data_IF_484689176559
#
_entry.id   IF_484689176559
#
_cell.length_a   1.000
_cell.length_b   1.000
_cell.length_c   1.000
_cell.angle_alpha   90.00
_cell.angle_beta   90.00
_cell.angle_gamma   90.00
#
_symmetry.space_group_name_H-M   'P 1'
#
loop_
_entity.id
_entity.type
_entity.pdbx_description
1 polymer ?
#
# COMPACT_ATOMS: atom_id res chain seq x y z
N UNK A 1 9.77 76.78 29.21
CA UNK A 1 9.63 75.08 29.58
C UNK A 1 10.16 73.88 28.44
N UNK A 2 11.39 73.95 29.22
CA UNK A 2 12.06 72.35 27.86
C UNK A 2 11.53 70.93 28.41
N UNK A 3 10.90 70.69 27.24
CA UNK A 3 9.93 69.68 26.86
C UNK A 3 11.42 68.00 27.42
N UNK A 4 10.82 67.77 28.55
CA UNK A 4 11.71 66.09 28.48
C UNK A 4 11.86 65.51 27.67
N UNK A 5 12.93 64.96 26.75
CA UNK A 5 12.31 64.55 25.70
C UNK A 5 12.48 62.97 25.68
N UNK A 6 11.65 62.53 25.83
CA UNK A 6 11.11 60.95 26.43
C UNK A 6 11.66 60.73 25.33
N UNK A 7 12.46 59.24 25.10
CA UNK A 7 12.64 58.73 24.05
C UNK A 7 11.75 57.39 24.03
N UNK A 8 10.79 57.45 24.04
CA UNK A 8 9.46 55.74 24.06
C UNK A 8 10.68 54.92 22.94
N UNK A 9 10.40 53.97 22.82
CA UNK A 9 10.39 52.83 21.79
C UNK A 9 9.29 52.68 20.74
N UNK A 10 9.42 52.82 18.99
CA UNK A 10 8.45 52.91 18.55
C UNK A 10 8.50 51.85 17.63
N UNK A 11 7.56 51.17 16.92
CA UNK A 11 7.71 50.25 15.70
C UNK A 11 8.80 51.58 14.61
N UNK A 12 8.85 50.42 13.77
CA UNK A 12 10.17 50.56 12.59
C UNK A 12 9.73 51.99 11.81
N UNK A 13 10.09 52.94 11.19
CA UNK A 13 9.56 53.64 9.82
C UNK A 13 9.30 53.18 8.87
N UNK A 14 7.92 52.10 8.65
CA UNK A 14 7.61 51.49 8.07
C UNK A 14 7.13 50.23 8.14
N UNK A 15 7.20 49.88 9.65
CA UNK A 15 5.80 48.79 9.95
C UNK A 15 6.85 47.61 9.77
N UNK A 16 6.00 46.60 10.76
CA UNK A 16 7.03 45.51 11.21
C UNK A 16 6.06 44.68 9.63
N UNK A 17 6.96 43.62 8.83
CA UNK A 17 6.19 42.56 8.00
C UNK A 17 5.56 42.10 8.42
N UNK A 18 4.50 41.57 7.02
CA UNK A 18 3.29 40.56 7.39
C UNK A 18 3.51 39.59 8.13
N UNK A 19 2.92 39.04 9.20
CA UNK A 19 2.88 37.90 9.85
C UNK A 19 2.19 36.68 9.26
N UNK A 20 2.17 36.07 8.92
CA UNK A 20 0.91 34.93 8.33
C UNK A 20 0.56 34.08 9.64
N UNK A 21 -0.58 34.51 9.42
CA UNK A 21 -1.56 34.11 10.86
C UNK A 21 -2.20 32.55 10.45
N UNK A 22 -2.34 32.73 9.59
CA UNK A 22 -3.06 31.21 8.97
C UNK A 22 -2.39 30.52 8.69
N UNK A 23 -3.20 29.25 9.33
CA UNK A 23 -2.45 27.83 9.21
C UNK A 23 -2.31 27.32 7.74
N UNK A 24 -1.16 27.30 7.31
CA UNK A 24 -0.41 26.62 5.96
C UNK A 24 -0.12 24.97 6.29
N UNK A 25 -1.09 24.54 6.03
CA UNK A 25 -1.31 22.86 6.00
C UNK A 25 -1.28 21.86 4.30
N UNK A 26 -0.13 21.55 4.42
CA UNK A 26 0.29 21.19 3.03
C UNK A 26 -0.52 20.08 2.75
N UNK A 27 -1.51 19.89 1.32
CA UNK A 27 -1.89 19.17 0.69
C UNK A 27 -1.08 17.81 0.44
N UNK A 28 -0.26 17.34 0.92
CA UNK A 28 0.30 15.63 0.66
C UNK A 28 -0.62 15.26 0.43
N UNK A 29 -0.56 13.97 -0.63
CA UNK A 29 -1.60 13.03 -0.89
C UNK A 29 -2.23 13.20 -3.00
N UNK A 30 -2.49 12.19 -3.10
CA UNK A 30 -2.95 11.75 -4.60
C UNK A 30 -4.31 12.15 -4.09
N UNK A 31 -4.92 12.59 -5.33
CA UNK A 31 -6.57 12.20 -5.14
C UNK A 31 -7.14 10.79 -4.91
N UNK A 32 -8.26 11.13 -4.57
CA UNK A 32 -9.54 10.05 -4.45
C UNK A 32 -9.34 9.24 -5.33
N UNK A 33 -9.50 9.68 -6.18
CA UNK A 33 -9.77 8.57 -7.28
C UNK A 33 -8.23 8.11 -8.24
N UNK A 34 -7.66 8.93 -7.86
CA UNK A 34 -6.14 7.93 -8.21
C UNK A 34 -5.68 7.07 -7.36
N UNK A 35 -6.38 6.98 -6.22
CA UNK A 35 -5.72 5.90 -4.97
C UNK A 35 -7.00 4.71 -5.34
N UNK A 36 -8.17 4.92 -5.65
CA UNK A 36 -8.92 3.75 -6.33
C UNK A 36 -9.07 3.50 -7.11
N UNK A 37 -7.80 4.39 -8.75
CA UNK A 37 -7.37 3.71 -9.56
C UNK A 37 -7.04 2.39 -9.34
N UNK A 38 -5.12 3.14 -8.63
CA UNK A 38 -3.97 2.17 -7.89
C UNK A 38 -4.68 0.97 -7.14
N UNK A 39 -5.45 0.85 -6.47
CA UNK A 39 -6.53 0.17 -6.04
C UNK A 39 -7.01 -1.10 -6.77
N UNK A 40 -7.96 -0.64 -7.61
CA UNK A 40 -8.91 -1.46 -8.67
C UNK A 40 -7.36 -2.01 -9.55
N UNK A 41 -6.14 -0.94 -9.87
CA UNK A 41 -5.39 -1.82 -10.76
C UNK A 41 -4.33 -3.07 -10.27
N UNK A 42 -4.08 -3.27 -8.99
CA UNK A 42 -3.64 -4.00 -8.15
C UNK A 42 -4.50 -5.47 -8.06
N UNK A 43 -6.13 -4.66 -7.26
CA UNK A 43 -6.85 -5.86 -7.50
C UNK A 43 -6.94 -6.70 -8.59
N UNK A 44 -6.71 -6.61 -9.75
CA UNK A 44 -7.09 -7.04 -10.96
C UNK A 44 -5.72 -7.80 -11.54
N UNK A 45 -4.71 -7.15 -11.27
CA UNK A 45 -3.90 -8.06 -11.67
C UNK A 45 -3.50 -8.83 -10.73
N UNK A 46 -3.76 -8.48 -9.16
CA UNK A 46 -3.54 -9.90 -8.00
C UNK A 46 -4.08 -10.69 -8.44
N UNK A 47 -5.70 -10.90 -8.89
CA UNK A 47 -6.68 -12.08 -9.19
C UNK A 47 -5.81 -12.45 -10.43
N UNK A 48 -5.66 -11.67 -11.83
CA UNK A 48 -5.14 -12.61 -12.72
C UNK A 48 -3.92 -13.22 -12.58
N UNK A 49 -2.64 -12.87 -11.66
CA UNK A 49 -1.94 -13.59 -11.42
C UNK A 49 -2.44 -14.92 -10.57
N UNK A 50 -3.27 -14.74 -9.41
CA UNK A 50 -3.83 -16.54 -8.75
C UNK A 50 -4.26 -16.97 -9.55
N UNK A 51 -4.95 -16.41 -10.51
CA UNK A 51 -5.97 -17.60 -11.85
C UNK A 51 -4.60 -17.92 -11.97
N UNK A 52 -3.94 -17.62 -13.03
CA UNK A 52 -2.92 -18.58 -13.44
C UNK A 52 -1.96 -19.68 -12.70
N UNK A 53 -1.66 -19.42 -11.47
CA UNK A 53 -1.57 -19.80 -10.51
C UNK A 53 -1.88 -21.60 -9.82
N UNK A 54 -3.34 -21.11 -9.62
CA UNK A 54 -4.05 -21.72 -9.18
C UNK A 54 -4.71 -23.39 -10.11
N UNK A 55 -4.42 -22.60 -11.98
CA UNK A 55 -4.23 -23.69 -12.91
C UNK A 55 -2.84 -24.41 -12.70
N UNK A 56 -2.04 -23.86 -12.74
CA UNK A 56 -0.58 -24.24 -12.29
C UNK A 56 -0.43 -25.52 -10.72
N UNK A 57 -1.30 -25.00 -10.17
CA UNK A 57 -1.56 -25.82 -8.58
C UNK A 57 -2.39 -26.96 -9.35
N UNK A 58 -3.57 -27.10 -9.68
CA UNK A 58 -4.59 -27.91 -9.95
C UNK A 58 -3.74 -29.03 -11.07
N UNK A 59 -2.74 -28.57 -12.00
CA UNK A 59 -1.77 -29.44 -12.77
C UNK A 59 -1.44 -30.46 -11.94
N UNK A 60 -0.09 -30.02 -10.99
CA UNK A 60 0.22 -30.89 -10.15
C UNK A 60 -0.14 -31.66 -9.79
N UNK A 61 -1.18 -31.09 -8.92
CA UNK A 61 -1.63 -31.84 -7.98
C UNK A 61 -2.44 -33.35 -8.80
N UNK A 62 -3.04 -33.32 -9.96
CA UNK A 62 -3.64 -33.99 -10.83
C UNK A 62 -2.26 -35.27 -11.48
N UNK A 63 -1.23 -34.81 -11.68
CA UNK A 63 0.11 -35.80 -11.68
C UNK A 63 0.46 -36.01 -10.84
N UNK A 64 -0.05 -34.94 -8.72
CA UNK A 64 0.74 -36.03 -7.79
C UNK A 64 -0.48 -37.47 -7.80
N UNK A 65 -1.81 -37.44 -8.23
CA UNK A 65 -3.12 -37.73 -8.00
C UNK A 65 -2.62 -39.14 -8.90
N UNK A 66 -2.15 -38.97 -10.24
CA UNK A 66 -2.14 -39.78 -11.08
C UNK A 66 -0.76 -40.86 -10.58
N UNK A 67 0.04 -40.16 -10.52
CA UNK A 67 1.67 -41.29 -9.76
C UNK A 67 0.84 -41.80 -8.86
N UNK A 68 0.18 -41.32 -7.78
CA UNK A 68 -0.32 -42.23 -6.21
C UNK A 68 -1.32 -43.22 -6.82
N UNK A 69 -2.05 -43.12 -8.13
CA UNK A 69 -3.31 -43.91 -8.72
C UNK A 69 -2.28 -45.38 -9.15
N UNK A 70 -1.17 -44.65 -9.97
CA UNK A 70 -0.19 -45.85 -10.44
C UNK A 70 0.34 -46.77 -9.60
N UNK A 71 1.14 -46.51 -8.70
CA UNK A 71 1.56 -47.05 -7.49
C UNK A 71 0.82 -48.19 -6.47
N UNK A 72 -0.75 -47.39 -6.75
CA UNK A 72 -1.52 -47.91 -5.31
C UNK A 72 -1.62 -49.44 -5.18
N UNK A 73 -2.24 -49.99 -6.82
CA UNK A 73 -1.75 -51.16 -6.39
C UNK A 73 -0.44 -52.47 -6.20
N UNK A 74 0.74 -51.77 -6.31
CA UNK A 74 2.06 -52.44 -6.03
C UNK A 74 1.83 -52.06 -4.39
N UNK A 75 1.45 -50.95 -3.88
CA UNK A 75 1.39 -50.25 -2.13
C UNK A 75 0.42 -51.58 -1.43
N UNK A 76 -0.89 -51.90 -2.27
CA UNK A 76 -1.93 -52.63 -1.72
C UNK A 76 -1.60 -54.72 -1.63
N UNK A 77 -0.39 -54.51 -2.50
CA UNK A 77 -0.47 -56.00 -2.83
C UNK A 77 0.71 -56.39 -1.88
N UNK A 78 1.47 -55.20 -1.40
CA UNK A 78 2.76 -55.40 0.15
C UNK A 78 1.56 -55.44 1.11
N UNK A 79 0.57 -54.41 1.21
CA UNK A 79 -0.10 -54.39 2.22
C UNK A 79 -0.56 -55.96 2.58
N UNK A 80 -1.51 -56.67 1.44
CA UNK A 80 -2.26 -57.33 1.69
C UNK A 80 -1.13 -58.86 1.95
N UNK A 81 0.06 -58.62 1.78
CA UNK A 81 1.04 -59.97 1.92
C UNK A 81 1.32 -59.89 3.42
N UNK A 82 1.22 -58.74 4.11
CA UNK A 82 1.82 -58.50 5.61
C UNK A 82 0.48 -58.94 6.49
#
# INVERSE_FOLDING_TARGET
>A
MAASKVKQDMPPTGGYGPVDYRRNLPRRGLSGYSMFGVGVGLMVFGYWRLFRWNRERRRLHIEELEARISLLPLLQAEHDRR
#
